data_IF_220062569059
#
_entry.id   IF_220062569059
#
_cell.length_a   1.000
_cell.length_b   1.000
_cell.length_c   1.000
_cell.angle_alpha   90.00
_cell.angle_beta   90.00
_cell.angle_gamma   90.00
#
_symmetry.space_group_name_H-M   'P 1'
#
loop_
_entity.id
_entity.type
_entity.pdbx_description
1 polymer ?
#
# COMPACT_ATOMS: atom_id res chain seq x y z
N UNK A 1 -48.76 -20.14 34.90
CA UNK A 1 -47.91 -19.50 34.86
C UNK A 1 -46.63 -19.82 33.87
N UNK A 2 -46.72 -21.23 33.29
CA UNK A 2 -45.96 -21.40 32.08
C UNK A 2 -45.77 -21.07 30.75
N UNK A 3 -46.54 -19.40 30.52
CA UNK A 3 -46.77 -19.34 28.98
C UNK A 3 -46.10 -17.93 29.10
N UNK A 4 -45.95 -17.38 30.11
CA UNK A 4 -44.62 -16.12 30.55
C UNK A 4 -43.09 -16.69 29.68
N UNK A 5 -42.60 -17.86 29.92
CA UNK A 5 -41.37 -17.91 29.72
C UNK A 5 -40.97 -18.43 28.05
N UNK A 6 -41.92 -19.01 27.59
CA UNK A 6 -42.21 -19.35 26.40
C UNK A 6 -41.95 -17.91 25.34
N UNK A 7 -42.74 -17.18 25.99
CA UNK A 7 -42.73 -15.99 24.80
C UNK A 7 -41.26 -14.96 25.12
N UNK A 8 -41.01 -14.97 26.38
CA UNK A 8 -39.51 -14.36 26.96
C UNK A 8 -38.19 -15.08 26.37
N UNK A 9 -38.88 -16.04 26.15
CA UNK A 9 -37.35 -16.98 25.66
C UNK A 9 -36.99 -16.74 23.75
N UNK A 10 -38.26 -16.89 23.38
CA UNK A 10 -38.25 -16.53 21.61
C UNK A 10 -38.04 -15.16 21.60
N UNK A 11 -38.49 -14.57 22.46
CA UNK A 11 -37.80 -12.49 22.59
C UNK A 11 -36.62 -12.15 22.50
N UNK A 12 -35.83 -13.18 23.19
CA UNK A 12 -34.55 -13.20 23.91
C UNK A 12 -33.82 -13.69 22.72
N UNK A 13 -33.81 -14.98 22.13
CA UNK A 13 -33.74 -15.72 20.92
C UNK A 13 -33.51 -14.82 19.26
N UNK A 14 -34.66 -13.79 19.52
CA UNK A 14 -34.48 -12.96 18.45
C UNK A 14 -34.09 -12.01 18.46
N UNK A 15 -33.76 -11.04 19.55
CA UNK A 15 -32.85 -10.53 20.00
C UNK A 15 -30.99 -10.99 19.71
N UNK A 16 -31.22 -12.24 19.69
CA UNK A 16 -29.70 -12.88 19.72
C UNK A 16 -29.43 -13.37 18.38
N UNK A 17 -30.70 -13.19 17.49
CA UNK A 17 -30.17 -13.33 15.91
C UNK A 17 -29.98 -12.22 15.23
N UNK A 18 -30.53 -10.41 15.59
CA UNK A 18 -30.08 -9.71 15.35
C UNK A 18 -28.74 -8.41 15.80
N UNK A 19 -27.78 -9.60 16.66
CA UNK A 19 -26.85 -9.01 17.34
C UNK A 19 -25.59 -9.47 16.05
N UNK A 20 -26.04 -10.61 15.41
CA UNK A 20 -25.43 -11.12 14.56
C UNK A 20 -25.23 -10.64 12.92
N UNK A 21 -25.76 -9.11 12.71
CA UNK A 21 -25.68 -8.92 11.30
C UNK A 21 -24.96 -7.55 11.34
N UNK A 22 -24.33 -7.23 12.25
CA UNK A 22 -23.47 -6.41 12.06
C UNK A 22 -21.90 -6.63 11.98
N UNK A 23 -21.49 -7.67 11.34
CA UNK A 23 -20.06 -8.26 11.24
C UNK A 23 -20.23 -8.00 9.57
N UNK A 24 -21.11 -6.79 9.46
CA UNK A 24 -20.22 -5.93 8.02
C UNK A 24 -19.20 -5.07 8.16
N UNK A 25 -17.82 -6.36 8.01
CA UNK A 25 -16.68 -5.77 8.22
C UNK A 25 -16.64 -4.51 6.57
N UNK A 26 -16.37 -3.29 6.94
CA UNK A 26 -16.15 -1.75 5.85
C UNK A 26 -15.64 -2.58 5.21
N UNK A 27 -16.01 -3.26 3.82
CA UNK A 27 -15.74 -3.57 2.64
C UNK A 27 -15.55 -2.18 2.27
N UNK A 28 -14.31 -1.43 2.39
CA UNK A 28 -13.77 -0.21 1.84
C UNK A 28 -14.34 -0.53 0.36
N UNK A 29 -14.93 0.42 0.01
CA UNK A 29 -15.57 0.60 -1.53
C UNK A 29 -14.14 1.24 -2.57
N UNK A 30 -13.44 0.19 -2.28
CA UNK A 30 -12.02 0.88 -2.87
C UNK A 30 -12.43 1.01 -4.59
N UNK A 31 -11.79 2.21 -4.71
CA UNK A 31 -12.34 2.80 -6.61
C UNK A 31 -11.84 1.52 -7.07
N UNK A 32 -12.36 1.58 -8.26
CA UNK A 32 -11.67 0.52 -9.35
C UNK A 32 -10.80 1.08 -10.57
N UNK A 33 -9.85 0.74 -11.00
CA UNK A 33 -8.95 1.50 -11.65
C UNK A 33 -9.01 0.71 -13.37
N UNK A 34 -8.81 1.16 -13.99
CA UNK A 34 -8.67 0.67 -15.63
C UNK A 34 -7.71 1.49 -16.13
N UNK A 35 -6.68 1.03 -16.87
CA UNK A 35 -5.67 1.58 -17.47
C UNK A 35 -5.21 0.89 -18.09
N UNK A 36 -5.13 1.34 -19.86
CA UNK A 36 -4.54 0.52 -20.89
C UNK A 36 -3.78 2.09 -21.70
N UNK A 37 -1.83 1.41 -21.23
CA UNK A 37 -1.24 3.32 -21.36
C UNK A 37 -0.08 1.88 -21.75
N UNK A 38 0.49 2.66 -23.38
CA UNK A 38 1.73 1.83 -23.75
C UNK A 38 2.75 3.20 -24.12
N UNK A 39 4.34 2.71 -23.65
CA UNK A 39 4.78 3.53 -23.26
C UNK A 39 4.97 4.79 -22.88
N UNK A 40 4.21 4.82 -21.78
CA UNK A 40 3.56 6.13 -21.06
C UNK A 40 4.19 6.46 -20.16
N UNK A 41 4.41 7.79 -19.66
CA UNK A 41 5.48 8.37 -18.97
C UNK A 41 4.50 8.42 -17.37
N UNK A 42 5.65 7.93 -16.26
CA UNK A 42 4.45 7.77 -15.02
C UNK A 42 3.29 8.70 -14.67
N UNK A 43 4.01 10.01 -14.70
CA UNK A 43 3.65 10.76 -14.70
C UNK A 43 1.73 10.73 -15.28
N UNK A 44 1.62 10.83 -16.50
CA UNK A 44 0.60 10.82 -17.41
C UNK A 44 -0.20 9.45 -16.58
N UNK A 45 0.36 8.25 -16.15
CA UNK A 45 -0.54 6.95 -15.22
C UNK A 45 -0.85 7.89 -14.07
N UNK A 46 -0.22 8.32 -13.48
CA UNK A 46 -0.24 8.62 -11.99
C UNK A 46 -1.63 9.58 -11.77
N UNK A 47 -1.98 10.37 -13.29
CA UNK A 47 -2.65 11.54 -13.40
C UNK A 47 -3.97 11.14 -13.98
N UNK A 48 -3.93 9.84 -14.54
CA UNK A 48 -5.41 9.44 -15.02
C UNK A 48 -5.28 8.56 -13.97
N UNK A 49 -5.36 7.54 -12.88
CA UNK A 49 -5.67 7.04 -11.57
C UNK A 49 -6.37 8.30 -10.33
N UNK A 50 -5.60 9.74 -10.71
CA UNK A 50 -5.72 10.36 -10.03
C UNK A 50 -7.19 11.26 -11.01
N UNK A 51 -7.67 11.03 -11.75
CA UNK A 51 -9.06 11.16 -12.22
C UNK A 51 -10.02 10.28 -12.58
N UNK A 52 -9.68 9.01 -12.13
CA UNK A 52 -10.66 7.32 -11.91
C UNK A 52 -10.95 7.89 -10.48
N UNK A 53 -9.93 7.65 -9.54
CA UNK A 53 -9.97 7.32 -7.98
C UNK A 53 -10.34 8.85 -7.51
N UNK A 54 -9.80 9.80 -7.86
CA UNK A 54 -9.64 11.14 -6.54
C UNK A 54 -8.51 11.00 -5.58
N UNK A 55 -7.79 10.45 -5.85
CA UNK A 55 -6.50 9.99 -4.82
C UNK A 55 -5.42 11.40 -4.99
N UNK A 56 -4.82 11.64 -4.41
CA UNK A 56 -3.40 12.77 -5.19
C UNK A 56 -2.55 12.08 -4.58
N UNK A 57 -1.43 12.16 -5.49
CA UNK A 57 -0.19 11.60 -5.38
C UNK A 57 0.99 12.58 -5.21
N UNK A 58 1.73 12.54 -3.86
CA UNK A 58 2.55 13.47 -3.84
C UNK A 58 3.63 13.17 -3.77
N UNK A 59 5.03 13.67 -4.61
CA UNK A 59 6.31 13.72 -4.64
C UNK A 59 7.14 14.17 -5.25
N UNK A 60 8.67 13.90 -5.41
CA UNK A 60 9.48 14.86 -5.35
C UNK A 60 9.42 14.76 -6.99
N UNK A 61 9.80 16.32 -8.11
CA UNK A 61 9.91 15.83 -9.36
C UNK A 61 11.00 14.83 -9.84
N UNK A 62 11.72 14.84 -9.19
CA UNK A 62 13.63 14.15 -9.43
C UNK A 62 13.31 12.71 -9.29
N UNK A 63 12.03 11.98 -8.79
CA UNK A 63 11.69 10.76 -8.36
C UNK A 63 11.33 10.14 -9.95
N UNK A 64 10.35 11.27 -10.80
CA UNK A 64 10.17 10.88 -12.20
C UNK A 64 10.58 11.50 -13.71
N UNK A 65 11.52 11.93 -13.13
CA UNK A 65 12.67 12.50 -14.08
C UNK A 65 13.50 11.19 -14.53
N UNK A 66 13.69 10.42 -14.14
CA UNK A 66 14.49 8.95 -14.24
C UNK A 66 13.72 8.02 -14.74
N UNK A 67 12.58 7.79 -14.55
CA UNK A 67 11.72 6.37 -14.58
C UNK A 67 11.54 6.49 -15.94
N UNK A 68 11.89 5.54 -16.72
CA UNK A 68 10.95 5.04 -18.21
C UNK A 68 9.71 5.22 -17.83
N UNK A 69 9.26 4.94 -19.34
CA UNK A 69 7.96 5.02 -20.17
C UNK A 69 7.35 3.92 -20.06
N UNK A 70 6.56 3.34 -18.87
CA UNK A 70 5.88 1.80 -18.91
C UNK A 70 5.13 1.59 -20.11
N UNK A 71 4.58 0.08 -19.95
CA UNK A 71 3.72 0.02 -20.37
C UNK A 71 2.72 -1.22 -19.16
N UNK A 72 1.01 -1.07 -19.17
CA UNK A 72 0.28 -0.95 -17.75
C UNK A 72 -0.94 -0.97 -18.68
N UNK A 73 -1.36 -2.58 -18.45
CA UNK A 73 -2.65 -2.54 -18.74
C UNK A 73 -3.42 -3.30 -17.36
N UNK A 74 -4.49 -2.68 -17.42
CA UNK A 74 -5.39 -3.56 -15.95
C UNK A 74 -7.06 -2.93 -16.25
N UNK A 75 -7.87 -3.75 -16.24
CA UNK A 75 -8.79 -4.09 -16.12
C UNK A 75 -10.23 -3.96 -15.00
N UNK A 76 -10.28 -2.87 -14.40
CA UNK A 76 -11.64 -2.88 -13.52
C UNK A 76 -10.95 -3.37 -12.19
N UNK A 77 -9.60 -3.27 -11.61
CA UNK A 77 -8.65 -3.52 -10.73
C UNK A 77 -9.36 -2.53 -9.34
N UNK A 78 -8.92 -3.09 -8.33
CA UNK A 78 -8.89 -2.38 -7.17
C UNK A 78 -7.81 -1.47 -6.83
N UNK A 79 -7.90 0.07 -6.42
CA UNK A 79 -6.70 1.06 -6.31
C UNK A 79 -5.53 0.15 -5.79
N UNK A 80 -5.34 -0.55 -4.92
CA UNK A 80 -4.66 -0.96 -3.90
C UNK A 80 -3.65 -2.39 -4.94
N UNK A 81 -4.65 -3.06 -5.47
CA UNK A 81 -4.27 -3.62 -6.49
C UNK A 81 -3.37 -2.72 -7.97
N UNK A 82 -3.87 -1.87 -8.53
CA UNK A 82 -3.32 -1.23 -9.54
C UNK A 82 -1.83 -0.88 -8.83
N UNK A 83 -1.77 -0.05 -7.58
CA UNK A 83 -0.53 0.50 -7.39
C UNK A 83 0.75 -0.41 -6.85
N UNK A 84 0.21 -1.98 -6.34
CA UNK A 84 1.17 -2.85 -6.07
C UNK A 84 1.47 -3.49 -7.73
N UNK A 85 1.09 -3.60 -8.55
CA UNK A 85 1.42 -3.68 -10.04
C UNK A 85 2.42 -2.81 -10.87
N UNK A 86 2.09 -1.64 -10.86
CA UNK A 86 2.35 -0.24 -10.82
C UNK A 86 4.40 0.26 -10.31
N UNK A 87 3.94 -0.07 -8.76
CA UNK A 87 5.20 0.34 -7.77
C UNK A 87 6.17 -1.19 -7.95
N UNK A 88 6.01 -2.30 -8.40
CA UNK A 88 6.37 -3.55 -8.35
C UNK A 88 7.14 -3.84 -9.09
N UNK A 89 7.74 -3.00 -9.94
CA UNK A 89 8.97 -2.85 -11.07
C UNK A 89 9.41 -1.86 -10.99
N UNK A 90 8.80 -0.86 -10.17
CA UNK A 90 9.44 0.40 -9.88
C UNK A 90 10.62 0.73 -8.89
N UNK A 91 11.99 1.19 -8.61
CA UNK A 91 12.36 1.60 -7.79
C UNK A 91 11.87 2.51 -6.65
N UNK A 92 10.04 2.49 -6.62
CA UNK A 92 9.80 3.56 -5.89
C UNK A 92 8.72 3.16 -4.68
N UNK A 93 8.65 3.23 -3.55
CA UNK A 93 7.52 3.35 -2.56
C UNK A 93 6.68 4.11 -2.12
N UNK A 94 5.80 3.58 -1.84
CA UNK A 94 3.80 4.32 -1.59
C UNK A 94 4.00 4.29 -0.09
N UNK A 95 3.25 4.88 -0.07
CA UNK A 95 2.48 5.19 1.69
C UNK A 95 1.25 6.19 1.32
N UNK A 96 0.14 5.55 1.67
CA UNK A 96 -1.35 5.75 1.41
C UNK A 96 -1.70 6.43 2.82
N UNK A 97 -2.30 7.49 3.28
CA UNK A 97 -2.83 7.92 4.39
C UNK A 97 -3.69 8.87 3.42
N UNK A 98 -5.31 8.04 3.32
CA UNK A 98 -6.54 8.36 3.31
C UNK A 98 -6.57 8.69 1.49
N UNK A 99 -6.93 9.55 1.39
CA UNK A 99 -6.74 10.36 -0.42
C UNK A 99 -5.52 10.94 -0.49
N UNK A 100 -4.43 10.87 0.20
CA UNK A 100 -2.80 10.95 -0.17
C UNK A 100 -2.00 10.10 -0.52
N UNK A 101 -1.71 9.74 -1.56
CA UNK A 101 -0.61 8.58 -1.57
C UNK A 101 0.85 8.98 -2.22
N UNK A 102 1.86 8.82 -0.78
CA UNK A 102 3.21 9.82 -0.99
C UNK A 102 3.72 8.91 -1.48
N UNK A 103 4.38 9.09 -2.49
CA UNK A 103 6.01 8.15 -3.54
C UNK A 103 7.34 8.87 -3.25
N UNK A 104 7.95 7.67 -2.71
CA UNK A 104 9.67 8.03 -2.29
C UNK A 104 10.44 7.18 -2.90
N UNK A 105 11.57 7.34 -2.81
CA UNK A 105 12.42 6.14 -3.68
C UNK A 105 12.97 5.09 -2.39
N UNK A 106 12.22 3.89 -3.69
CA UNK A 106 12.91 2.76 -2.56
C UNK A 106 14.22 2.94 -2.21
N UNK A 107 14.87 3.00 -0.83
CA UNK A 107 15.90 2.99 -0.05
C UNK A 107 16.40 1.52 -0.15
N UNK A 108 17.17 1.00 -0.41
CA UNK A 108 17.44 -0.32 -0.53
C UNK A 108 18.50 -0.22 0.67
N UNK A 109 17.62 0.05 2.18
CA UNK A 109 18.44 0.11 3.28
C UNK A 109 18.95 -1.20 3.80
N UNK A 110 18.52 -2.59 3.52
CA UNK A 110 18.54 -3.77 3.95
C UNK A 110 19.82 -4.59 3.40
N UNK A 111 20.37 -4.14 2.29
CA UNK A 111 21.39 -4.77 1.80
C UNK A 111 23.03 -4.26 2.58
N UNK A 112 22.88 -2.51 2.96
CA UNK A 112 24.08 -1.72 3.14
C UNK A 112 24.46 -2.14 4.60
N UNK A 113 23.70 -1.87 5.47
CA UNK A 113 23.93 -2.12 6.78
C UNK A 113 24.50 -2.69 7.37
N UNK A 114 24.79 -4.58 6.98
CA UNK A 114 25.63 -5.16 7.23
C UNK A 114 27.15 -5.27 6.79
N UNK A 115 26.77 -4.76 5.59
CA UNK A 115 28.19 -4.44 4.37
C UNK A 115 29.23 -3.19 5.27
N UNK A 116 28.39 -2.45 5.48
CA UNK A 116 29.09 -1.25 6.24
C UNK A 116 29.92 -1.60 7.46
N UNK A 117 28.78 -2.20 8.14
CA UNK A 117 29.56 -2.74 9.49
C UNK A 117 30.52 -3.50 9.12
N UNK A 118 30.73 -4.91 8.52
CA UNK A 118 31.75 -5.83 8.27
C UNK A 118 33.00 -4.42 7.66
N UNK A 119 32.84 -3.69 6.89
CA UNK A 119 34.34 -2.89 6.43
C UNK A 119 34.78 -2.23 7.80
N UNK A 120 33.55 -1.50 8.42
CA UNK A 120 34.36 -0.96 9.51
C UNK A 120 34.96 -2.08 10.56
N UNK A 121 34.50 -2.86 10.73
CA UNK A 121 35.10 -4.24 11.35
C UNK A 121 36.49 -4.49 11.05
N UNK A 122 36.87 -4.49 9.43
CA UNK A 122 38.04 -5.09 8.95
C UNK A 122 39.16 -3.56 8.83
N UNK A 123 38.45 -2.69 9.15
CA UNK A 123 39.33 -1.20 8.93
C UNK A 123 39.96 -0.74 10.40
N UNK A 124 39.75 -1.07 11.91
CA UNK A 124 40.47 -1.28 12.66
C UNK A 124 41.95 -1.64 12.44
N UNK A 125 42.90 -0.25 12.48
CA UNK A 125 44.27 -0.61 12.31
C UNK A 125 44.69 -1.37 13.56
N UNK A 126 45.02 -2.30 13.31
CA UNK A 126 45.85 -2.72 14.16
C UNK A 126 47.05 -2.12 14.74
N UNK A 127 47.10 -1.25 15.96
CA UNK A 127 48.38 0.21 16.24
C UNK A 127 49.54 -1.46 17.10
N UNK A 128 49.80 -1.75 16.45
CA UNK A 128 51.60 -2.15 17.05
C UNK A 128 51.54 -1.18 18.15
N UNK A 129 51.56 -1.61 19.55
CA UNK A 129 52.20 -1.40 20.31
C UNK A 129 53.58 -1.85 20.76
N UNK A 130 54.08 -0.91 19.88
CA UNK A 130 55.82 -1.45 20.57
C UNK A 130 56.30 -0.81 21.20
N UNK A 131 56.13 -1.49 22.51
CA UNK A 131 57.30 -1.38 23.92
C UNK A 131 58.45 -1.41 23.78
#
# INVERSE_FOLDING_TARGET
>A
MMQFHSKFSFLLLLCLMHICIEAKGTEHDEPLVTLDMKQTPIRKVLAEITRQTGVTFSYESSLTKHLLPIDITITAQPLSHCLRILFQKLPVEYIQSGKYIILQEKTEKHCNQRLHTRQILLRVPYRRLHL
#
